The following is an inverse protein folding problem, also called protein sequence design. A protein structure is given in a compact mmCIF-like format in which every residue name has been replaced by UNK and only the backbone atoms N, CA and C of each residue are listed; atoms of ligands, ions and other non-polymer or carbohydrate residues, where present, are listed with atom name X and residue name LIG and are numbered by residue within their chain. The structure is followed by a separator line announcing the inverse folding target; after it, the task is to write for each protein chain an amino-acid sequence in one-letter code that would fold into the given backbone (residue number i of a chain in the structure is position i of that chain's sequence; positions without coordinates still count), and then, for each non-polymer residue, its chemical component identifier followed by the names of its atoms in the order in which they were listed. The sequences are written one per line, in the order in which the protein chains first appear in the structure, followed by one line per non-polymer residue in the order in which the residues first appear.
data_IF_002006032103
#
_entry.id   IF_002006032103
#
_cell.length_a   1.000
_cell.length_b   1.000
_cell.length_c   1.000
_cell.angle_alpha   90.00
_cell.angle_beta   90.00
_cell.angle_gamma   90.00
#
_symmetry.space_group_name_H-M   'P 1'
#
loop_
_entity.id
_entity.type
_entity.pdbx_description
1 polymer ?
#
# COMPACT_ATOMS: atom_id res chain seq x y z
N UNK A 1 -2.18 9.51 -4.80
CA UNK A 1 -2.23 9.09 -5.64
C UNK A 1 -1.09 9.14 -6.69
N UNK A 2 -1.26 8.30 -7.86
CA UNK A 2 -0.03 8.53 -9.20
C UNK A 2 -0.37 8.05 -10.40
N UNK A 3 -0.02 8.19 -11.36
CA UNK A 3 -0.33 7.56 -12.95
C UNK A 3 0.84 7.48 -13.40
N UNK A 4 1.21 6.77 -14.69
CA UNK A 4 2.08 6.76 -15.80
C UNK A 4 3.52 7.12 -15.11
N UNK A 5 4.63 7.67 -15.48
CA UNK A 5 5.80 8.15 -15.44
C UNK A 5 5.76 8.52 -13.48
N UNK A 6 4.69 9.08 -12.94
CA UNK A 6 4.64 9.13 -11.35
C UNK A 6 4.71 7.82 -10.64
N UNK A 7 4.21 7.02 -11.15
CA UNK A 7 3.76 5.93 -9.96
C UNK A 7 4.76 5.16 -10.95
N UNK A 8 5.63 5.21 -11.58
CA UNK A 8 6.93 4.51 -11.80
C UNK A 8 8.12 5.22 -10.60
N UNK A 9 8.17 6.59 -10.68
CA UNK A 9 8.42 6.75 -9.82
C UNK A 9 8.13 6.81 -8.16
N UNK A 10 7.45 7.03 -7.50
CA UNK A 10 6.71 6.35 -6.47
C UNK A 10 6.88 4.85 -5.96
N UNK A 11 6.77 4.01 -7.32
CA UNK A 11 7.74 2.43 -6.81
C UNK A 11 9.34 2.40 -6.80
N UNK A 12 10.13 3.13 -7.62
CA UNK A 12 11.24 3.63 -7.49
C UNK A 12 11.89 3.88 -5.86
N UNK A 13 11.14 4.68 -5.75
CA UNK A 13 11.46 5.67 -4.31
C UNK A 13 10.84 4.55 -3.18
N UNK A 14 9.85 3.83 -3.29
CA UNK A 14 9.62 3.07 -2.35
C UNK A 14 10.46 1.97 -2.50
N UNK A 15 11.26 1.34 -3.19
CA UNK A 15 12.17 0.12 -3.15
C UNK A 15 13.15 0.67 -2.77
N UNK A 16 14.47 2.01 -2.96
CA UNK A 16 15.16 2.31 -2.65
C UNK A 16 14.88 2.41 -0.95
N UNK A 17 14.08 2.74 -0.08
CA UNK A 17 13.28 2.85 1.65
C UNK A 17 12.52 1.30 1.48
N UNK A 18 12.86 0.31 1.11
CA UNK A 18 12.76 -0.78 1.91
C UNK A 18 10.81 -0.36 1.81
N UNK A 19 9.85 0.13 1.03
CA UNK A 19 8.63 -0.32 1.57
C UNK A 19 8.21 -1.14 0.43
N UNK A 20 7.26 -1.96 1.58
CA UNK A 20 6.40 -3.09 0.44
C UNK A 20 5.94 -2.44 -0.40
N UNK A 21 5.81 -2.71 -1.92
CA UNK A 21 4.53 -2.84 -2.71
C UNK A 21 3.68 -4.11 -2.84
N UNK A 22 2.58 -4.04 -2.61
CA UNK A 22 1.22 -4.70 -3.05
C UNK A 22 0.73 -4.21 -4.62
N UNK A 23 0.88 -5.24 -5.28
CA UNK A 23 -0.22 -5.31 -6.79
C UNK A 23 -1.48 -6.33 -6.45
N UNK A 24 -1.98 -5.15 -6.46
CA UNK A 24 -3.92 -5.36 -6.44
C UNK A 24 -4.13 -4.29 -7.49
N UNK A 25 -4.77 -5.11 -8.67
CA UNK A 25 -5.31 -3.55 -10.04
C UNK A 25 -6.58 -3.25 -9.24
N UNK A 26 -7.30 -4.22 -8.62
CA UNK A 26 -8.92 -3.62 -8.75
C UNK A 26 -9.09 -2.58 -7.23
N UNK A 27 -8.37 -3.02 -5.96
CA UNK A 27 -8.24 -2.00 -5.08
C UNK A 27 -7.43 -0.80 -5.80
N UNK A 28 -6.74 -0.84 -6.52
CA UNK A 28 -5.95 0.24 -6.47
C UNK A 28 -6.69 1.54 -7.43
N UNK A 29 -7.04 0.67 -8.79
CA UNK A 29 -8.19 1.82 -9.67
C UNK A 29 -9.23 2.37 -8.54
N UNK A 30 -10.24 1.35 -7.41
CA UNK A 30 -11.02 1.78 -6.88
C UNK A 30 -10.38 2.89 -6.19
N UNK A 31 -9.93 2.75 -5.42
CA UNK A 31 -9.08 4.12 -4.59
C UNK A 31 -8.75 4.89 -5.09
N UNK A 32 -7.94 5.04 -6.20
CA UNK A 32 -7.89 6.21 -7.32
C UNK A 32 -9.00 7.02 -7.28
N UNK A 33 -9.71 6.41 -8.01
CA UNK A 33 -11.20 6.57 -8.25
C UNK A 33 -12.07 7.82 -6.76
N UNK A 34 -12.21 7.28 -5.46
CA UNK A 34 -12.93 7.31 -4.73
C UNK A 34 -12.29 8.26 -3.40
N UNK A 35 -10.71 8.10 -3.56
CA UNK A 35 -10.70 8.23 -2.10
C UNK A 35 -9.36 9.34 -2.77
N UNK A 36 -8.93 10.58 -1.91
CA UNK A 36 -7.87 11.36 -2.29
C UNK A 36 -7.06 11.51 -1.07
N UNK A 37 -6.14 12.73 -1.52
CA UNK A 37 -4.68 12.65 -0.74
C UNK A 37 -4.92 13.12 0.35
N UNK A 38 -4.12 12.97 1.43
CA UNK A 38 -4.62 13.97 2.82
C UNK A 38 -6.03 13.09 3.40
N UNK A 39 -7.54 12.63 2.63
CA UNK A 39 -8.50 12.19 3.64
C UNK A 39 -8.64 10.96 4.00
N UNK A 40 -9.67 10.59 4.82
CA UNK A 40 -9.64 9.34 5.32
C UNK A 40 -10.41 8.09 4.42
N UNK A 41 -9.85 6.89 4.94
CA UNK A 41 -10.40 6.10 4.20
C UNK A 41 -12.13 5.46 4.03
N UNK A 42 -12.59 5.72 3.23
CA UNK A 42 -13.88 5.10 3.22
C UNK A 42 -14.32 2.98 3.86
N UNK A 43 -15.43 3.64 4.54
CA UNK A 43 -15.56 2.31 5.41
C UNK A 43 -15.77 0.70 4.31
N UNK A 44 -15.68 1.25 3.00
CA UNK A 44 -15.76 0.08 1.47
C UNK A 44 -14.14 -0.50 1.57
N UNK A 45 -13.55 0.23 2.05
CA UNK A 45 -12.30 -0.67 1.87
C UNK A 45 -11.22 -0.73 3.12
N UNK A 46 -12.09 -0.80 3.76
CA UNK A 46 -11.42 -0.85 5.36
C UNK A 46 -10.86 -2.51 5.93
N UNK A 47 -11.52 -3.66 5.06
CA UNK A 47 -11.15 -4.83 5.37
C UNK A 47 -9.76 -5.06 4.60
N UNK A 48 -9.96 -4.47 3.25
CA UNK A 48 -8.12 -4.59 2.72
C UNK A 48 -7.12 -3.85 3.16
N UNK A 49 -7.76 -2.80 3.27
CA UNK A 49 -6.53 -1.94 4.10
C UNK A 49 -6.23 -2.61 5.13
N UNK A 50 -6.84 -3.52 6.25
CA UNK A 50 -7.03 -4.08 7.37
C UNK A 50 -5.74 -5.92 7.37
N UNK A 51 -5.89 -6.22 6.20
CA UNK A 51 -5.13 -6.95 5.75
C UNK A 51 -4.01 -6.66 5.25
N UNK A 52 -3.96 -6.25 4.29
CA UNK A 52 -2.62 -5.15 4.07
C UNK A 52 -1.59 -4.76 5.20
N UNK A 53 -2.10 -3.93 6.44
CA UNK A 53 -1.74 -3.98 7.60
C UNK A 53 -1.16 -4.88 8.34
N UNK A 54 -2.19 -6.37 8.43
CA UNK A 54 -1.49 -7.60 9.00
C UNK A 54 -0.80 -8.06 8.15
N UNK A 55 -0.46 -8.28 6.72
CA UNK A 55 0.71 -8.63 6.06
C UNK A 55 2.07 -7.94 6.61
N UNK A 56 2.07 -6.51 6.73
CA UNK A 56 3.28 -5.92 7.46
C UNK A 56 3.30 -5.79 8.68
N UNK A 57 2.61 -5.97 9.31
CA UNK A 57 2.82 -6.21 10.41
C UNK A 57 3.35 -8.37 10.70
N UNK A 58 2.92 -8.83 10.11
CA UNK A 58 3.43 -10.38 10.17
C UNK A 58 4.41 -10.48 10.14
N UNK A 59 5.44 -10.12 8.94
CA UNK A 59 6.09 -9.33 8.04
C UNK A 59 7.26 -8.51 8.96
N UNK A 60 7.27 -7.99 9.42
CA UNK A 60 8.11 -7.17 10.63
C UNK A 60 7.83 -7.81 11.88
N UNK A 61 7.12 -8.86 12.48
CA UNK A 61 7.11 -9.82 13.39
C UNK A 61 8.27 -11.19 13.19
N UNK A 62 8.38 -11.56 11.99
CA UNK A 62 9.03 -12.73 11.26
C UNK A 62 10.65 -11.98 11.38
N UNK A 63 10.84 -10.57 11.06
CA UNK A 63 12.09 -9.94 11.30
C UNK A 63 12.71 -10.23 12.51
N UNK A 64 11.81 -10.04 13.62
CA UNK A 64 12.15 -9.15 14.77
C UNK A 64 13.12 -10.87 15.57
N UNK A 65 12.35 -12.44 14.81
CA UNK A 65 12.84 -13.27 15.43
C UNK A 65 14.36 -14.12 14.96
N UNK A 66 14.02 -13.64 13.94
CA UNK A 66 15.42 -14.47 13.20
C UNK A 66 16.95 -13.22 12.74
N UNK A 67 16.48 -12.18 14.15
CA UNK A 67 18.12 -11.36 14.61
C UNK A 67 18.48 -11.37 15.35
#
# INVERSE_FOLDING_TARGET
KGQDLVALKIREIATEHNIPIFEDVALARSMYKQVSVDSMIPSQFYQAVAELVRIVYSKKAERRVTS
#
